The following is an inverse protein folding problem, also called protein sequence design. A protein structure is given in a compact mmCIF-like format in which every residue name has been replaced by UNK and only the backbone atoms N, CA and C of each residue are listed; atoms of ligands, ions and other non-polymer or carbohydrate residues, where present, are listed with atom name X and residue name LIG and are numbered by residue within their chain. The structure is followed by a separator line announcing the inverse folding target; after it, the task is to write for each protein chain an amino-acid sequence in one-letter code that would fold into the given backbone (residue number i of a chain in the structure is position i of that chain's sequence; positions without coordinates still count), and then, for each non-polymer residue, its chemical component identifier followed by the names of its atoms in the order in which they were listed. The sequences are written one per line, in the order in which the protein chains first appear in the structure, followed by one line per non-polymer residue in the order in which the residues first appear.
data_IF_691814503135
#
_entry.id   IF_691814503135
#
_cell.length_a   1.000
_cell.length_b   1.000
_cell.length_c   1.000
_cell.angle_alpha   90.00
_cell.angle_beta   90.00
_cell.angle_gamma   90.00
#
_symmetry.space_group_name_H-M   'P 1'
#
loop_
_entity.id
_entity.type
_entity.pdbx_description
1 polymer ?
#
# COMPACT_ATOMS: atom_id res chain seq x y z
N UNK A 1 -7.23 11.76 18.11
CA UNK A 1 -7.58 12.05 16.70
C UNK A 1 -8.81 11.11 16.46
N UNK A 2 -9.67 12.12 15.60
CA UNK A 2 -11.29 11.74 15.57
C UNK A 2 -11.36 10.46 14.46
N UNK A 3 -11.61 9.41 14.46
CA UNK A 3 -11.68 8.70 13.01
C UNK A 3 -13.46 9.58 12.19
N UNK A 4 -12.62 10.11 11.13
CA UNK A 4 -13.96 10.74 9.88
C UNK A 4 -13.94 9.53 9.16
N UNK A 5 -15.30 8.95 9.13
CA UNK A 5 -15.54 8.69 8.12
C UNK A 5 -15.68 8.70 6.32
N UNK A 6 -14.24 8.48 5.98
CA UNK A 6 -13.63 9.01 5.00
C UNK A 6 -12.93 7.82 3.98
N UNK A 7 -13.63 8.08 3.32
CA UNK A 7 -13.12 6.83 2.08
C UNK A 7 -11.58 7.31 1.46
N UNK A 8 -10.82 6.66 2.43
CA UNK A 8 -9.49 6.95 1.97
C UNK A 8 -9.08 6.08 0.67
N UNK A 9 -9.51 4.77 0.54
CA UNK A 9 -9.43 4.10 -0.61
C UNK A 9 -9.92 5.01 -1.94
N UNK A 10 -11.23 5.41 -1.81
CA UNK A 10 -11.77 6.30 -3.37
C UNK A 10 -10.71 7.68 -3.67
N UNK A 11 -10.52 8.25 -2.55
CA UNK A 11 -9.09 9.17 -2.55
C UNK A 11 -7.49 9.22 -3.02
N UNK A 12 -7.18 8.37 -2.36
CA UNK A 12 -6.40 6.97 -3.11
C UNK A 12 -6.30 6.84 -4.56
N UNK A 13 -7.54 6.32 -4.70
CA UNK A 13 -7.75 6.08 -6.13
C UNK A 13 -7.84 7.23 -7.23
N UNK A 14 -8.48 7.93 -6.62
CA UNK A 14 -8.51 9.21 -7.49
C UNK A 14 -7.60 10.42 -7.75
N UNK A 15 -6.42 9.96 -6.70
CA UNK A 15 -5.13 10.93 -6.81
C UNK A 15 -4.02 10.16 -7.60
N UNK A 16 -3.62 8.39 -7.99
CA UNK A 16 -3.47 7.43 -8.57
C UNK A 16 -3.91 7.94 -10.32
N UNK A 17 -5.15 7.71 -10.68
CA UNK A 17 -6.15 7.89 -12.07
C UNK A 17 -6.02 9.35 -11.95
N UNK A 18 -5.53 10.44 -11.46
CA UNK A 18 -5.96 11.72 -12.01
C UNK A 18 -4.93 12.65 -12.12
N UNK A 19 -3.90 12.62 -11.15
CA UNK A 19 -2.96 12.63 -10.25
C UNK A 19 -1.59 12.55 -11.00
N UNK A 20 -1.36 11.05 -10.84
CA UNK A 20 0.06 10.48 -11.13
C UNK A 20 0.19 9.70 -12.45
N UNK A 21 -1.03 9.01 -12.77
CA UNK A 21 -1.13 8.88 -13.84
C UNK A 21 -2.59 9.99 -14.66
N UNK A 22 -2.39 10.33 -15.69
CA UNK A 22 -3.32 10.86 -16.70
C UNK A 22 -3.55 11.17 -18.07
N UNK A 23 -4.27 10.42 -18.85
CA UNK A 23 -4.40 10.26 -19.34
C UNK A 23 -3.31 9.48 -20.52
N UNK A 24 -2.29 8.32 -20.09
CA UNK A 24 -1.87 7.75 -20.28
C UNK A 24 -0.35 8.39 -20.11
N UNK A 25 -0.53 9.71 -19.50
CA UNK A 25 0.89 9.92 -18.98
C UNK A 25 1.38 10.24 -17.68
N UNK A 26 2.19 9.74 -16.90
CA UNK A 26 2.97 9.34 -15.48
C UNK A 26 3.55 10.91 -15.41
N UNK A 27 3.17 11.35 -14.13
CA UNK A 27 3.63 12.86 -13.35
C UNK A 27 5.02 11.68 -12.84
N UNK A 28 6.22 11.85 -13.85
CA UNK A 28 7.70 11.13 -13.30
C UNK A 28 8.22 11.99 -11.96
N UNK A 29 8.09 13.22 -12.13
CA UNK A 29 8.62 14.10 -10.84
C UNK A 29 7.78 13.88 -9.55
N UNK A 30 6.38 13.51 -9.38
CA UNK A 30 5.55 12.88 -7.84
C UNK A 30 6.24 11.81 -7.58
N UNK A 31 6.22 10.96 -8.93
CA UNK A 31 6.48 9.30 -8.52
C UNK A 31 8.14 8.93 -8.24
N UNK A 32 8.97 9.51 -8.31
CA UNK A 32 10.47 10.12 -8.32
C UNK A 32 10.32 10.84 -6.96
N UNK A 33 9.31 11.76 -6.57
CA UNK A 33 9.14 11.98 -5.48
C UNK A 33 8.80 11.38 -4.34
N UNK A 34 7.90 10.18 -4.35
CA UNK A 34 7.31 9.00 -3.75
C UNK A 34 8.21 7.99 -3.63
N UNK A 35 9.01 7.65 -4.32
CA UNK A 35 9.91 6.74 -4.69
C UNK A 35 11.30 7.35 -3.45
N UNK A 36 11.62 8.19 -3.75
CA UNK A 36 12.92 8.90 -2.72
C UNK A 36 12.12 9.60 -1.43
N UNK A 37 10.94 9.19 -1.04
CA UNK A 37 10.43 9.57 0.47
C UNK A 37 10.44 8.82 1.23
N UNK A 38 10.49 8.60 2.45
CA UNK A 38 10.49 7.68 3.61
C UNK A 38 9.18 8.11 4.36
N UNK A 39 9.02 9.20 4.80
CA UNK A 39 8.18 10.09 5.13
C UNK A 39 7.00 10.98 4.46
N UNK A 40 5.97 11.65 4.91
CA UNK A 40 5.74 13.02 4.34
C UNK A 40 6.41 14.31 4.84
N UNK A 41 6.60 13.46 6.14
CA UNK A 41 7.87 15.03 7.00
C UNK A 41 9.28 14.77 5.99
N UNK A 42 9.80 14.26 4.88
CA UNK A 42 10.92 14.32 4.11
C UNK A 42 10.47 15.61 2.60
N UNK A 43 12.20 16.29 2.53
CA UNK A 43 12.08 17.30 2.16
C UNK A 43 11.82 16.79 0.97
N UNK A 44 12.07 15.20 0.19
CA UNK A 44 11.77 15.31 -0.88
C UNK A 44 9.74 14.93 -1.13
N UNK A 45 9.10 14.97 0.03
CA UNK A 45 7.94 14.43 -0.21
C UNK A 45 7.34 16.11 -0.79
N UNK A 46 8.11 17.45 -0.68
CA UNK A 46 7.37 18.28 -1.04
C UNK A 46 6.73 18.50 -2.33
N UNK A 47 6.91 17.68 -3.56
CA UNK A 47 6.41 17.85 -4.71
C UNK A 47 4.94 17.11 -5.24
N UNK A 48 4.33 16.32 -3.49
CA UNK A 48 3.39 15.54 -3.69
C UNK A 48 2.24 15.81 -2.24
N UNK A 49 2.96 16.74 -2.13
CA UNK A 49 1.83 17.61 -0.65
C UNK A 49 0.61 18.03 -1.03
N UNK A 50 1.01 19.17 -3.12
CA UNK A 50 0.12 19.57 -3.40
C UNK A 50 -1.22 18.39 -4.29
N UNK A 51 -0.18 17.61 -4.49
CA UNK A 51 -1.45 16.48 -4.97
C UNK A 51 -2.23 15.79 -4.30
N UNK A 52 -1.55 15.76 -2.76
CA UNK A 52 -2.08 14.81 -1.40
C UNK A 52 -3.38 15.88 -1.04
N UNK A 53 -3.28 17.04 -0.68
CA UNK A 53 -3.65 17.73 0.28
C UNK A 53 -5.08 18.45 -0.42
N UNK A 54 -4.92 18.50 -1.65
CA UNK A 54 -5.70 19.05 -3.20
C UNK A 54 -7.18 18.54 -2.51
N UNK A 55 -7.38 16.72 -1.97
CA UNK A 55 -8.02 15.74 -2.29
C UNK A 55 -8.11 15.20 -1.16
N UNK A 56 -7.08 15.51 0.04
CA UNK A 56 -7.99 15.00 1.28
C UNK A 56 -9.09 16.22 2.10
N UNK A 57 -9.44 15.81 2.38
CA UNK A 57 -10.65 16.61 3.09
C UNK A 57 -9.96 17.73 4.08
N UNK A 58 -10.52 19.07 4.00
CA UNK A 58 -9.41 19.62 5.26
C UNK A 58 -9.33 19.47 6.53
N UNK A 59 -10.69 18.63 7.13
CA UNK A 59 -10.88 18.20 8.73
C UNK A 59 -9.80 16.83 8.85
N UNK A 60 -9.46 16.03 7.55
CA UNK A 60 -8.52 15.25 7.86
C UNK A 60 -7.17 15.39 7.48
N UNK A 61 -6.57 17.07 7.63
CA UNK A 61 -5.08 17.68 7.32
C UNK A 61 -4.53 17.91 8.58
N UNK A 62 -3.44 17.84 8.78
CA UNK A 62 -2.39 18.23 10.05
C UNK A 62 -2.65 19.75 10.26
N UNK A 63 -3.34 19.49 11.79
CA UNK A 63 -3.28 21.35 11.85
C UNK A 63 -2.12 22.00 12.56
N UNK A 64 -1.14 20.91 13.56
CA UNK A 64 0.29 21.13 14.48
C UNK A 64 1.52 20.92 13.21
N UNK A 65 0.99 20.40 12.09
CA UNK A 65 2.29 20.12 11.60
C UNK A 65 2.99 18.69 11.58
N UNK A 66 1.70 17.63 12.76
CA UNK A 66 2.45 16.13 12.78
C UNK A 66 1.12 15.79 11.71
N UNK A 67 1.67 14.96 10.47
CA UNK A 67 0.72 13.72 9.48
C UNK A 67 -0.16 13.00 10.35
N UNK A 68 -1.32 13.14 9.95
CA UNK A 68 -2.51 12.34 10.67
C UNK A 68 -2.83 11.16 10.18
N UNK A 69 -3.60 10.04 10.08
CA UNK A 69 -3.60 8.97 10.09
C UNK A 69 -4.04 8.84 8.72
N UNK A 70 -4.83 9.84 7.91
CA UNK A 70 -4.93 9.46 6.52
C UNK A 70 -3.91 10.21 5.72
N UNK A 71 -2.89 11.12 5.59
CA UNK A 71 -2.06 11.40 5.40
C UNK A 71 -0.98 10.82 5.41
N UNK A 72 -0.62 10.06 6.33
CA UNK A 72 0.61 8.69 6.54
C UNK A 72 -0.42 7.37 5.90
N UNK A 73 -1.75 7.12 5.48
CA UNK A 73 -1.94 5.96 4.77
C UNK A 73 -1.85 6.12 3.78
N UNK A 74 -2.69 7.27 3.06
CA UNK A 74 -2.24 7.99 1.48
C UNK A 74 -0.86 8.01 1.38
N UNK A 75 -0.22 8.76 1.57
CA UNK A 75 1.24 8.54 1.65
C UNK A 75 2.26 7.30 1.20
N UNK A 76 1.75 6.53 1.95
CA UNK A 76 2.76 5.50 2.20
C UNK A 76 1.86 4.59 0.94
N UNK A 77 0.72 4.29 0.52
CA UNK A 77 -0.43 3.76 -0.09
C UNK A 77 0.44 4.62 -1.80
N UNK A 78 0.26 5.63 -2.09
CA UNK A 78 0.59 6.12 -3.06
C UNK A 78 2.75 5.89 -3.24
N UNK A 79 3.47 5.72 -2.45
CA UNK A 79 4.62 5.65 -2.27
C UNK A 79 4.81 3.87 -3.29
N UNK A 80 3.93 3.22 -2.42
CA UNK A 80 4.02 1.90 -2.55
C UNK A 80 3.17 1.53 -4.17
N UNK A 81 2.59 2.03 -4.67
CA UNK A 81 2.02 2.63 -6.14
C UNK A 81 3.43 3.16 -6.73
N UNK A 82 4.07 3.94 -6.45
CA UNK A 82 5.38 4.74 -7.04
C UNK A 82 6.48 3.75 -7.02
N UNK A 83 6.53 2.87 -6.20
CA UNK A 83 7.35 2.19 -6.20
C UNK A 83 7.25 0.71 -7.24
N UNK A 84 5.73 0.57 -7.29
CA UNK A 84 5.64 -0.84 -8.31
C UNK A 84 5.51 -0.18 -8.98
N UNK A 85 5.25 0.86 -9.55
CA UNK A 85 4.74 0.96 -11.36
C UNK A 85 6.16 1.38 -12.08
N UNK A 86 7.46 2.06 -11.14
CA UNK A 86 8.85 2.10 -11.67
C UNK A 86 9.37 0.99 -12.47
N UNK A 87 9.54 1.43 -14.34
CA UNK A 87 9.62 0.45 -14.60
C UNK A 87 8.76 -0.32 -15.53
N UNK A 88 7.78 -0.42 -15.57
CA UNK A 88 6.81 -0.57 -15.91
C UNK A 88 6.10 0.17 -17.19
N UNK A 89 5.17 0.04 -18.24
CA UNK A 89 5.06 1.28 -19.47
C UNK A 89 3.60 0.51 -19.30
N UNK A 90 3.11 -0.57 -18.63
CA UNK A 90 1.53 -0.17 -18.30
C UNK A 90 1.56 0.03 -16.48
N UNK A 91 0.11 0.78 -17.07
CA UNK A 91 -0.59 0.94 -15.90
C UNK A 91 -1.06 -0.10 -14.73
N UNK A 92 -0.40 -0.08 -13.67
CA UNK A 92 -0.58 -1.27 -12.44
C UNK A 92 -1.42 -0.92 -10.96
N UNK A 93 -2.47 -0.19 -11.20
CA UNK A 93 -3.40 0.25 -10.38
C UNK A 93 -4.85 0.01 -10.64
N UNK A 94 -5.44 -0.93 -10.08
CA UNK A 94 -6.76 -1.31 -10.25
C UNK A 94 -7.51 -1.20 -9.04
N UNK A 95 -8.71 -0.50 -9.05
CA UNK A 95 -9.96 -0.88 -7.58
C UNK A 95 -10.70 -2.27 -7.47
N UNK A 96 -10.26 -2.55 -8.63
CA UNK A 96 -11.21 -4.15 -8.46
C UNK A 96 -10.11 -5.58 -8.71
N UNK A 97 -8.77 -4.88 -9.21
CA UNK A 97 -7.42 -5.78 -8.88
C UNK A 97 -7.37 -6.40 -7.61
N UNK A 98 -6.06 -7.43 -7.08
CA UNK A 98 -6.32 -8.28 -6.23
C UNK A 98 -5.33 -7.12 -5.35
N UNK A 99 -5.35 -7.35 -3.85
CA UNK A 99 -4.38 -6.91 -3.13
C UNK A 99 -3.22 -7.17 -3.17
N UNK A 100 -1.79 -6.45 -2.51
CA UNK A 100 -0.64 -6.98 -2.49
C UNK A 100 -0.41 -8.64 -1.57
N UNK A 101 -1.59 -8.61 -0.94
CA UNK A 101 -1.29 -10.08 -0.14
C UNK A 101 -1.86 -11.24 -0.96
N UNK A 102 -2.84 -11.18 -1.74
CA UNK A 102 -3.14 -11.82 -2.49
C UNK A 102 -1.83 -12.17 -3.87
N UNK A 103 -1.53 -11.46 -4.43
CA UNK A 103 -0.47 -11.70 -5.01
C UNK A 103 0.84 -11.85 -4.79
N UNK A 104 1.45 -11.92 -3.64
CA UNK A 104 2.24 -12.42 -2.34
C UNK A 104 2.01 -14.01 -2.18
N UNK A 105 0.71 -14.33 -1.92
CA UNK A 105 0.43 -15.64 -2.46
C UNK A 105 0.35 -16.20 -3.69
N UNK A 106 0.04 -15.95 -4.36
CA UNK A 106 0.58 -16.36 -5.60
C UNK A 106 2.10 -16.41 -6.37
N UNK A 107 2.77 -15.68 -5.11
CA UNK A 107 4.29 -15.78 -6.09
C UNK A 107 5.21 -16.89 -4.96
N UNK A 108 4.17 -17.21 -3.74
CA UNK A 108 4.56 -18.43 -2.43
C UNK A 108 4.30 -19.07 -2.72
N UNK A 109 3.51 -19.68 -4.08
CA UNK A 109 3.37 -21.00 -4.84
C UNK A 109 5.20 -21.48 -5.31
N UNK A 110 5.77 -21.10 -5.29
CA UNK A 110 7.21 -20.82 -5.94
C UNK A 110 7.71 -21.51 -4.29
N UNK A 111 8.32 -23.17 -4.33
CA UNK A 111 8.78 -23.30 -3.10
C UNK A 111 10.30 -22.72 -2.97
N UNK A 112 10.86 -22.17 -3.76
CA UNK A 112 11.88 -21.51 -3.34
C UNK A 112 12.50 -19.91 -2.66
N UNK A 113 10.35 -19.20 -3.07
CA UNK A 113 10.70 -18.50 -2.33
C UNK A 113 9.69 -18.63 -1.08
N UNK A 114 8.84 -19.63 -1.06
CA UNK A 114 7.85 -19.54 0.33
C UNK A 114 8.20 -19.02 1.55
N UNK A 115 9.63 -19.89 2.27
CA UNK A 115 9.96 -19.84 3.64
C UNK A 115 10.42 -18.13 4.11
N UNK A 116 11.17 -17.48 2.63
CA UNK A 116 11.64 -16.40 2.81
C UNK A 116 10.32 -15.32 2.98
N UNK A 117 9.18 -15.71 1.74
CA UNK A 117 7.86 -15.06 2.32
C UNK A 117 7.03 -14.96 3.48
N UNK A 118 7.26 -16.00 4.01
CA UNK A 118 6.26 -16.50 4.99
C UNK A 118 6.90 -15.90 6.28
N UNK A 119 7.89 -15.76 6.41
CA UNK A 119 8.84 -15.17 7.39
C UNK A 119 8.34 -13.55 7.51
N UNK A 120 8.50 -12.68 6.23
CA UNK A 120 8.24 -11.51 6.28
C UNK A 120 6.74 -11.53 6.99
N UNK A 121 5.74 -12.48 6.12
CA UNK A 121 4.13 -12.04 6.27
C UNK A 121 4.41 -12.13 8.03
N UNK A 122 4.91 -13.43 8.80
CA UNK A 122 4.88 -13.16 10.22
C UNK A 122 5.15 -12.19 10.72
N UNK A 123 6.35 -11.61 10.56
CA UNK A 123 6.84 -10.78 11.35
C UNK A 123 5.74 -9.11 11.03
N UNK A 124 5.10 -9.23 9.48
CA UNK A 124 4.23 -8.02 9.34
C UNK A 124 3.15 -8.34 9.97
N UNK A 125 2.35 -9.42 10.04
CA UNK A 125 1.55 -9.52 10.88
C UNK A 125 1.29 -9.57 12.50
N UNK A 126 2.67 -10.01 12.85
CA UNK A 126 3.20 -9.26 14.29
C UNK A 126 3.34 -8.01 14.81
N UNK A 127 3.33 -7.34 13.76
CA UNK A 127 3.78 -5.55 14.25
C UNK A 127 2.33 -5.15 14.33
N UNK A 128 2.60 -4.14 15.28
CA UNK A 128 1.12 -3.13 15.66
C UNK A 128 1.78 -1.73 15.23
N UNK A 129 3.17 -1.94 15.24
CA UNK A 129 3.82 -0.10 14.54
C UNK A 129 3.46 0.03 13.67
N UNK A 130 3.44 1.51 12.98
CA UNK A 130 3.10 2.06 11.60
C UNK A 130 4.06 2.32 10.67
N UNK A 131 5.28 2.57 11.64
CA UNK A 131 6.26 2.63 10.47
C UNK A 131 6.73 1.07 10.06
N UNK A 132 6.71 0.18 11.13
CA UNK A 132 7.06 -0.87 11.45
C UNK A 132 6.37 -1.90 10.02
N UNK A 133 5.24 -1.66 9.85
CA UNK A 133 4.57 -2.10 9.01
C UNK A 133 4.33 -1.68 7.64
N UNK A 134 4.28 -0.33 7.68
CA UNK A 134 4.85 0.02 6.30
C UNK A 134 6.36 -0.15 5.91
N UNK A 135 7.22 -0.25 6.17
CA UNK A 135 8.51 -0.53 5.63
C UNK A 135 8.27 -2.51 5.48
N UNK A 136 7.63 -2.62 6.25
CA UNK A 136 7.51 -4.12 5.98
C UNK A 136 7.01 -4.73 4.44
N UNK A 137 5.46 -3.92 4.56
CA UNK A 137 5.10 -3.80 2.95
C UNK A 137 5.77 -3.27 1.79
N UNK A 138 6.47 -2.29 1.88
CA UNK A 138 7.54 -1.89 1.41
C UNK A 138 8.48 -3.26 0.39
N UNK A 139 9.17 -3.75 1.43
CA UNK A 139 10.12 -4.91 1.24
C UNK A 139 9.70 -6.00 0.42
N UNK A 140 8.12 -6.58 1.33
CA UNK A 140 7.38 -7.58 0.62
C UNK A 140 7.11 -7.06 -1.11
N UNK A 141 7.14 -6.03 -1.62
CA UNK A 141 6.17 -5.45 -2.49
C UNK A 141 7.57 -5.10 -3.36
N UNK A 142 8.97 -5.07 -3.04
CA UNK A 142 10.03 -5.19 -3.84
C UNK A 142 9.81 -6.25 -4.56
N UNK A 143 9.81 -7.27 -3.60
CA UNK A 143 10.25 -8.65 -3.76
C UNK A 143 8.92 -9.48 -4.31
N UNK A 144 7.72 -8.78 -4.55
CA UNK A 144 6.96 -9.08 -6.03
C UNK A 144 7.12 -8.84 -6.71
N UNK A 145 7.63 -7.30 -7.08
CA UNK A 145 7.82 -6.50 -8.15
C UNK A 145 8.66 -7.29 -8.70
N UNK A 146 10.23 -7.66 -8.35
CA UNK A 146 11.65 -8.42 -8.77
C UNK A 146 11.16 -9.71 -9.71
N UNK A 147 10.01 -10.51 -9.16
CA UNK A 147 9.52 -11.83 -9.54
C UNK A 147 8.54 -11.98 -10.57
N UNK A 148 7.58 -10.82 -10.13
CA UNK A 148 6.70 -10.50 -10.88
C UNK A 148 6.00 -9.14 -10.91
N UNK A 149 5.98 -8.61 -11.89
CA UNK A 149 5.96 -6.89 -11.94
C UNK A 149 4.86 -6.69 -13.02
N UNK A 150 4.00 -7.39 -13.55
CA UNK A 150 3.55 -7.04 -14.57
C UNK A 150 2.06 -7.80 -14.06
N UNK A 151 1.74 -7.70 -12.73
CA UNK A 151 0.33 -7.48 -11.83
C UNK A 151 -0.12 -5.74 -11.63
N UNK A 152 -1.51 -6.21 -12.28
CA UNK A 152 -2.46 -4.54 -11.34
C UNK A 152 -2.85 -4.99 -10.01
N UNK A 153 -2.58 -4.06 -9.15
CA UNK A 153 -2.77 -4.20 -7.22
C UNK A 153 -3.70 -2.95 -7.62
N UNK A 154 -4.40 -3.63 -6.19
CA UNK A 154 -5.26 -2.35 -5.42
C UNK A 154 -4.45 -1.66 -4.07
N UNK A 155 -4.13 -1.07 -4.68
CA UNK A 155 -3.28 0.25 -3.78
C UNK A 155 -4.32 0.82 -2.89
N UNK A 156 -5.51 1.23 -3.68
CA UNK A 156 -6.05 2.19 -2.87
C UNK A 156 -6.92 1.33 -2.06
N UNK A 157 -7.05 0.11 -1.80
CA UNK A 157 -7.39 -0.89 -0.55
C UNK A 157 -6.02 -0.73 0.37
N UNK A 158 -5.27 -0.92 0.12
CA UNK A 158 -4.10 -0.97 0.89
C UNK A 158 -4.06 0.41 1.72
N UNK A 159 -4.40 1.81 1.44
CA UNK A 159 -4.58 2.86 2.07
C UNK A 159 -5.48 2.86 3.12
N UNK A 160 -6.68 2.19 2.74
CA UNK A 160 -7.76 2.00 3.63
C UNK A 160 -7.63 1.19 4.50
N UNK A 161 -7.16 0.08 4.50
CA UNK A 161 -6.21 -0.59 5.28
C UNK A 161 -5.16 0.10 6.71
N UNK A 162 -4.21 0.76 5.82
CA UNK A 162 -3.13 1.31 6.78
C UNK A 162 -3.91 2.90 7.41
N UNK A 163 -4.46 3.23 6.75
CA UNK A 163 -5.60 3.98 7.52
C UNK A 163 -6.35 3.96 9.00
N UNK A 164 -7.07 2.13 8.66
CA UNK A 164 -7.53 1.52 9.51
C UNK A 164 -7.03 1.07 10.73
N UNK A 165 -5.65 0.85 10.68
CA UNK A 165 -4.57 -0.09 10.99
C UNK A 165 -3.76 0.97 12.50
N UNK A 166 -4.65 2.41 11.94
CA UNK A 166 -3.77 3.38 13.07
C UNK A 166 -4.47 3.65 14.33
N UNK A 167 -6.30 3.31 14.19
CA UNK A 167 -6.60 3.65 15.39
C UNK A 167 -6.81 3.10 16.91
N UNK A 168 -6.26 1.49 16.93
CA UNK A 168 -6.18 1.08 18.28
C UNK A 168 -5.31 -0.22 17.56
N UNK A 169 -4.69 -1.03 18.65
CA UNK A 169 -4.51 -2.33 18.89
C UNK A 169 -5.60 -2.77 17.97
N UNK A 170 -6.44 -3.42 18.62
CA UNK A 170 -7.48 -4.29 18.25
C UNK A 170 -8.02 -4.02 16.28
N UNK A 171 -7.85 -2.77 15.99
CA UNK A 171 -8.43 -2.42 14.44
C UNK A 171 -6.70 -3.10 13.75
N UNK A 172 -5.52 -2.58 14.10
CA UNK A 172 -4.48 -3.50 13.94
C UNK A 172 -4.62 -4.82 13.71
N UNK A 173 -4.80 -5.42 14.20
CA UNK A 173 -4.99 -6.69 14.77
C UNK A 173 -5.96 -7.31 13.61
N UNK A 174 -7.41 -6.40 13.33
CA UNK A 174 -7.98 -6.74 12.57
C UNK A 174 -7.68 -6.88 11.09
N UNK A 175 -6.90 -5.58 10.65
CA UNK A 175 -6.00 -5.52 9.40
C UNK A 175 -5.50 -6.41 9.15
N UNK A 176 -4.46 -7.02 9.98
CA UNK A 176 -3.18 -8.06 9.94
C UNK A 176 -3.85 -9.56 9.45
N UNK A 177 -5.28 -9.64 10.35
CA UNK A 177 -6.03 -10.90 9.52
C UNK A 177 -6.37 -11.13 8.62
N UNK A 178 -7.11 -10.10 8.56
CA UNK A 178 -7.55 -9.41 6.86
C UNK A 178 -6.31 -9.89 5.92
N UNK A 179 -5.08 -9.54 6.41
CA UNK A 179 -3.71 -9.96 5.23
C UNK A 179 -3.02 -11.02 5.54
N UNK A 180 -3.33 -11.80 6.51
CA UNK A 180 -3.32 -13.00 6.71
C UNK A 180 -4.06 -14.34 5.93
N UNK A 181 -5.30 -13.64 6.24
CA UNK A 181 -6.11 -14.30 5.16
C UNK A 181 -6.12 -13.93 3.57
N UNK A 182 -5.65 -13.02 3.02
CA UNK A 182 -5.12 -13.22 2.12
C UNK A 182 -4.24 -13.77 1.34
N UNK A 183 -3.07 -13.49 2.08
CA UNK A 183 -1.73 -14.35 2.05
C UNK A 183 -1.73 -16.28 2.43
N UNK A 184 -2.66 -16.65 3.08
CA UNK A 184 -2.22 -17.87 3.56
C UNK A 184 -4.05 -19.13 3.18
N UNK A 185 -5.13 -18.05 2.80
CA UNK A 185 -6.34 -18.49 1.90
C UNK A 185 -5.59 -19.38 0.65
N UNK A 186 -4.92 -18.54 0.08
CA UNK A 186 -5.10 -19.64 -1.93
C UNK A 186 -4.18 -20.55 -1.29
N UNK A 187 -4.14 -21.02 -0.70
CA UNK A 187 -2.98 -22.50 -0.01
C UNK A 187 -3.77 -23.83 -0.45
N UNK A 188 -5.02 -23.93 0.15
CA UNK A 188 -5.98 -24.55 0.24
C UNK A 188 -6.52 -25.47 -0.98
N UNK A 189 -6.60 -24.72 -2.49
CA UNK A 189 -6.98 -25.40 -3.38
C UNK A 189 -6.28 -26.86 -4.12
N UNK A 190 -5.19 -26.88 -3.49
CA UNK A 190 -4.11 -28.00 -3.90
C UNK A 190 -4.66 -29.53 -3.20
N UNK A 191 -4.84 -29.92 -1.79
CA UNK A 191 -5.41 -30.80 -1.03
C UNK A 191 -6.37 -31.74 -1.29
N UNK A 192 -7.31 -31.10 -2.27
CA UNK A 192 -8.76 -31.99 -2.68
C UNK A 192 -8.22 -33.04 -3.23
N UNK A 193 -7.27 -33.09 -4.36
CA UNK A 193 -7.60 -34.35 -5.23
C UNK A 193 -6.18 -35.33 -4.85
N UNK A 194 -7.08 -36.31 -3.92
CA UNK A 194 -6.34 -37.72 -3.98
C UNK A 194 -7.53 -38.62 -3.40
#
# INVERSE_FOLDING_TARGET
MVKGDWNISKITNNIIENRLYDNGNFDKGALASLRGSNSLLSKKATAVMPIMFSKLPKNSLSVDGTPTYAENAVFTALRCYAIYQQGNDHYVNGSSSKSIFEALAQLSQNDDLRDALDRRMSILLGSTNFNGVSNSIIHLLQILKSHDRNQTLNFASLAQDLYNFQFSFENARKVCLRWGRQYYWHDNGRNGQN
#
